data_IF_435967709813
#
_entry.id   IF_435967709813
#
_cell.length_a   1.000
_cell.length_b   1.000
_cell.length_c   1.000
_cell.angle_alpha   90.00
_cell.angle_beta   90.00
_cell.angle_gamma   90.00
#
_symmetry.space_group_name_H-M   'P 1'
#
loop_
_entity.id
_entity.type
_entity.pdbx_description
1 polymer ?
#
# COMPACT_ATOMS: atom_id res chain seq x y z
N UNK A 1 -0.04 -51.59 10.50
CA UNK A 1 1.23 -51.10 10.15
C UNK A 1 1.41 -49.33 10.26
N UNK A 2 1.21 -49.13 11.50
CA UNK A 2 1.75 -47.36 11.38
C UNK A 2 2.23 -46.63 11.43
N UNK A 3 4.04 -47.63 11.64
CA UNK A 3 4.70 -47.05 11.78
C UNK A 3 5.42 -45.74 9.97
N UNK A 4 5.19 -46.76 9.05
CA UNK A 4 5.34 -45.97 7.84
C UNK A 4 4.53 -44.73 7.92
N UNK A 5 3.11 -44.94 8.00
CA UNK A 5 2.44 -43.47 7.91
C UNK A 5 3.19 -42.74 8.81
N UNK A 6 3.63 -42.72 9.83
CA UNK A 6 4.02 -41.90 10.82
C UNK A 6 5.00 -40.75 10.43
N UNK A 7 5.96 -42.11 9.50
CA UNK A 7 7.24 -41.68 9.10
C UNK A 7 7.39 -41.01 7.93
N UNK A 8 6.01 -41.68 7.08
CA UNK A 8 5.78 -40.19 5.57
C UNK A 8 5.56 -39.21 6.13
N UNK A 9 4.56 -39.05 7.44
CA UNK A 9 4.17 -37.87 7.92
C UNK A 9 5.25 -37.20 8.54
N UNK A 10 6.12 -37.62 8.77
CA UNK A 10 7.49 -37.02 9.92
C UNK A 10 8.18 -36.23 8.58
N UNK A 11 8.56 -37.09 7.37
CA UNK A 11 8.92 -36.74 5.98
C UNK A 11 8.84 -35.54 4.84
N UNK A 12 7.08 -35.71 5.32
CA UNK A 12 6.45 -34.65 4.60
C UNK A 12 6.07 -32.99 5.32
N UNK A 13 6.39 -33.17 6.37
CA UNK A 13 6.20 -32.11 7.52
C UNK A 13 7.49 -31.30 7.20
N UNK A 14 8.66 -31.74 7.03
CA UNK A 14 10.06 -30.90 7.28
C UNK A 14 10.79 -30.41 5.81
N UNK A 15 10.37 -30.57 4.74
CA UNK A 15 11.23 -31.40 3.63
C UNK A 15 11.59 -30.10 2.61
N UNK A 16 10.55 -28.67 3.27
CA UNK A 16 9.91 -27.30 2.43
C UNK A 16 9.87 -26.29 2.73
N UNK A 17 9.99 -25.84 3.91
CA UNK A 17 9.77 -25.04 4.33
C UNK A 17 11.38 -24.15 4.92
N UNK A 18 11.57 -24.81 6.10
CA UNK A 18 12.79 -23.76 7.19
C UNK A 18 13.66 -23.40 6.08
N UNK A 19 14.57 -24.32 5.70
CA UNK A 19 15.68 -23.87 4.48
C UNK A 19 15.86 -22.53 3.84
N UNK A 20 14.47 -22.70 3.44
CA UNK A 20 14.43 -21.44 2.44
C UNK A 20 14.50 -20.11 3.11
N UNK A 21 14.14 -20.08 4.68
CA UNK A 21 13.95 -18.98 5.36
C UNK A 21 15.06 -18.15 6.03
N UNK A 22 15.92 -19.26 6.15
CA UNK A 22 17.71 -18.83 6.44
C UNK A 22 18.04 -18.22 5.11
N UNK A 23 18.10 -18.47 4.31
CA UNK A 23 18.70 -17.58 3.03
C UNK A 23 18.43 -16.66 2.64
N UNK A 24 17.12 -16.75 2.42
CA UNK A 24 16.32 -15.39 2.48
C UNK A 24 16.52 -14.37 3.64
N UNK A 25 16.51 -14.71 5.05
CA UNK A 25 16.78 -13.76 5.48
C UNK A 25 18.58 -13.29 5.65
N UNK A 26 19.20 -14.44 5.44
CA UNK A 26 20.84 -13.84 4.70
C UNK A 26 20.60 -13.27 3.57
N UNK A 27 20.60 -13.60 2.78
CA UNK A 27 20.47 -12.98 1.04
C UNK A 27 20.17 -11.07 1.79
N UNK A 28 18.90 -11.09 2.81
CA UNK A 28 18.54 -10.03 2.92
C UNK A 28 19.56 -9.09 4.23
N UNK A 29 20.42 -9.49 4.89
CA UNK A 29 20.99 -8.99 5.92
C UNK A 29 22.62 -8.42 5.17
N UNK A 30 23.09 -9.50 4.09
CA UNK A 30 23.55 -8.90 2.99
C UNK A 30 23.59 -7.47 2.12
N UNK A 31 22.23 -7.63 1.70
CA UNK A 31 21.98 -6.51 0.69
C UNK A 31 21.39 -5.32 1.63
N UNK A 32 21.42 -5.42 2.94
CA UNK A 32 21.51 -4.13 4.06
C UNK A 32 23.08 -3.44 4.17
N UNK A 33 23.56 -4.71 4.36
CA UNK A 33 24.98 -4.34 4.81
C UNK A 33 25.81 -3.67 3.30
N UNK A 34 25.41 -4.16 1.99
CA UNK A 34 25.51 -3.62 0.96
C UNK A 34 25.43 -2.26 0.78
N UNK A 35 23.87 -1.38 1.22
CA UNK A 35 23.33 -0.38 1.28
C UNK A 35 24.25 0.82 2.03
N UNK A 36 24.72 -0.11 3.17
CA UNK A 36 25.26 0.49 4.27
C UNK A 36 26.28 1.02 3.87
N UNK A 37 26.97 0.18 3.21
CA UNK A 37 28.61 0.61 2.76
C UNK A 37 28.35 1.57 1.56
N UNK A 38 27.50 1.14 0.62
CA UNK A 38 27.42 2.16 -0.22
C UNK A 38 26.88 3.61 0.32
N UNK A 39 26.12 3.83 1.37
CA UNK A 39 25.71 5.32 2.14
C UNK A 39 26.98 5.89 2.34
N UNK A 40 27.80 4.98 3.58
CA UNK A 40 29.24 5.88 3.73
C UNK A 40 30.13 5.98 3.07
N UNK A 41 30.74 4.87 1.77
CA UNK A 41 31.13 5.43 0.22
C UNK A 41 30.71 7.07 -0.41
N UNK A 42 29.52 7.07 -0.10
CA UNK A 42 28.71 8.29 -0.74
C UNK A 42 29.23 9.59 0.17
N UNK A 43 28.97 9.51 1.76
CA UNK A 43 29.41 10.23 2.46
C UNK A 43 30.95 10.83 2.69
N UNK A 44 31.76 9.91 2.48
CA UNK A 44 33.43 10.07 2.39
C UNK A 44 33.48 10.66 1.21
N UNK A 45 32.91 10.54 -0.19
CA UNK A 45 32.94 11.23 -1.13
C UNK A 45 32.60 12.56 -0.89
N UNK A 46 31.74 13.06 0.02
CA UNK A 46 31.24 14.18 -0.08
C UNK A 46 31.81 15.10 1.12
N UNK A 47 32.17 14.27 1.82
CA UNK A 47 33.75 14.56 2.98
C UNK A 47 34.67 15.18 1.98
N UNK A 48 35.26 14.24 1.46
CA UNK A 48 36.58 14.51 0.80
C UNK A 48 36.32 15.98 -0.59
N UNK A 49 34.87 16.11 -1.17
CA UNK A 49 34.77 17.06 -1.88
C UNK A 49 34.88 18.32 -1.22
N UNK A 50 34.45 18.52 0.00
CA UNK A 50 34.16 19.18 1.03
C UNK A 50 35.63 19.86 1.54
N UNK A 51 36.70 19.30 1.73
CA UNK A 51 37.68 19.00 2.24
C UNK A 51 38.33 19.80 0.93
N UNK A 52 38.47 19.57 -0.26
CA UNK A 52 38.93 19.80 -1.14
C UNK A 52 38.79 21.53 -1.42
N UNK A 53 36.70 22.01 -0.97
CA UNK A 53 36.56 23.17 -1.42
C UNK A 53 37.22 24.12 -0.29
N UNK A 54 37.26 23.69 1.04
CA UNK A 54 37.94 24.13 2.17
C UNK A 54 38.93 24.30 1.78
N UNK A 55 39.93 23.76 1.36
CA UNK A 55 41.29 23.61 0.82
C UNK A 55 41.62 24.92 -0.06
N UNK A 56 40.92 24.75 -1.21
CA UNK A 56 40.78 25.67 -2.17
C UNK A 56 40.21 27.51 -1.55
N UNK A 57 39.43 27.22 -0.89
CA UNK A 57 38.77 28.88 -0.16
C UNK A 57 39.89 29.08 0.31
N UNK A 58 40.79 28.21 1.31
CA UNK A 58 41.74 28.78 2.38
C UNK A 58 42.85 29.35 1.64
N UNK A 59 43.27 28.27 -0.07
CA UNK A 59 44.17 29.05 -0.42
C UNK A 59 44.22 30.36 -1.24
N UNK A 60 42.87 30.15 -1.56
CA UNK A 60 42.41 31.84 -2.44
C UNK A 60 42.36 32.92 -1.14
N UNK A 61 42.18 32.68 0.35
CA UNK A 61 41.78 33.74 1.26
C UNK A 61 43.47 34.01 1.66
N UNK A 62 44.76 32.76 1.36
CA UNK A 62 46.04 33.09 1.84
C UNK A 62 46.48 33.95 0.54
N UNK A 63 46.02 33.84 -0.77
CA UNK A 63 46.25 34.51 -1.98
C UNK A 63 45.97 36.07 -1.87
N UNK A 64 44.64 36.43 -1.15
CA UNK A 64 44.01 37.63 -0.99
C UNK A 64 44.36 38.50 0.26
N UNK A 65 44.63 37.83 1.29
CA UNK A 65 45.37 38.57 2.17
C UNK A 65 46.75 39.22 1.94
N UNK A 66 46.95 39.08 0.92
CA UNK A 66 48.43 40.22 -0.15
C UNK A 66 47.79 41.23 -0.73
N UNK A 67 46.67 41.57 -0.94
CA UNK A 67 46.30 42.54 -1.90
C UNK A 67 44.83 43.24 -1.38
N UNK A 68 45.52 44.10 -0.52
CA UNK A 68 44.73 45.13 0.29
C UNK A 68 44.70 46.45 -0.46
N UNK A 69 43.37 46.38 -1.30
CA UNK A 69 43.36 47.90 -1.89
C UNK A 69 41.98 48.14 -3.06
N UNK A 70 40.34 48.59 -1.78
CA UNK A 70 39.59 49.18 -2.28
C UNK A 70 38.33 48.55 -3.12
N UNK A 71 37.08 49.47 -2.81
CA UNK A 71 36.06 49.29 -3.68
C UNK A 71 34.60 48.39 -3.61
N UNK A 72 33.26 49.26 -4.05
CA UNK A 72 32.46 48.96 -3.47
C UNK A 72 31.00 48.93 -4.55
N UNK A 73 29.79 48.43 -4.21
CA UNK A 73 28.03 49.35 -4.86
C UNK A 73 26.81 48.00 -4.69
N UNK A 74 25.68 48.16 -4.98
CA UNK A 74 24.50 48.00 -4.55
C UNK A 74 22.99 47.65 -5.27
N UNK A 75 21.76 46.95 -5.77
CA UNK A 75 20.76 47.48 -6.07
C UNK A 75 19.37 46.59 -5.55
N UNK A 76 17.75 46.66 -5.86
CA UNK A 76 16.98 46.26 -5.96
C UNK A 76 15.79 45.77 -6.83
N UNK A 77 14.85 45.21 -7.20
CA UNK A 77 12.87 45.17 -8.12
C UNK A 77 12.00 44.76 -7.87
N UNK A 78 11.09 45.45 -8.52
CA UNK A 78 9.70 44.62 -8.44
C UNK A 78 8.29 44.99 -9.66
N UNK A 79 7.09 44.65 -10.25
CA UNK A 79 6.10 43.68 -10.21
C UNK A 79 4.40 43.95 -10.77
N UNK A 80 3.59 42.75 -10.88
CA UNK A 80 1.93 42.74 -10.83
C UNK A 80 1.29 42.79 -12.32
N UNK A 81 -0.06 42.53 -13.00
CA UNK A 81 -0.95 41.73 -13.42
C UNK A 81 -2.52 42.13 -13.70
N UNK A 82 -3.94 42.07 -14.96
CA UNK A 82 -4.70 41.79 -14.58
C UNK A 82 -5.26 41.11 -16.38
N UNK A 83 -7.04 41.35 -16.40
CA UNK A 83 -8.14 40.62 -16.85
C UNK A 83 -9.34 41.15 -17.57
N UNK A 84 -10.09 40.38 -18.43
CA UNK A 84 -11.93 39.90 -19.13
C UNK A 84 -12.37 40.91 -19.99
N UNK A 85 -13.44 40.78 -20.78
CA UNK A 85 -14.41 39.71 -20.38
C UNK A 85 -15.15 39.70 -21.87
N UNK A 86 -16.64 39.41 -22.28
CA UNK A 86 -17.20 38.71 -23.61
C UNK A 86 -18.45 37.86 -23.79
N UNK A 87 -19.15 37.71 -25.41
CA UNK A 87 -20.07 36.92 -26.05
C UNK A 87 -20.05 36.69 -27.60
N UNK A 88 -21.32 35.81 -27.93
CA UNK A 88 -21.76 35.53 -29.09
C UNK A 88 -20.51 34.78 -30.60
N UNK A 89 -20.86 34.09 -31.31
CA UNK A 89 -21.98 32.39 -31.66
C UNK A 89 -21.51 31.78 -32.75
N UNK A 90 -22.32 31.02 -33.32
CA UNK A 90 -22.39 29.35 -34.38
C UNK A 90 -22.17 29.22 -35.77
N UNK A 91 -22.85 28.06 -35.56
CA UNK A 91 -22.29 27.75 -37.50
C UNK A 91 -20.95 26.96 -37.58
N UNK A 92 -21.57 26.63 -39.28
CA UNK A 92 -20.61 25.49 -40.24
C UNK A 92 -19.69 25.91 -41.16
N UNK A 93 -19.17 25.57 -42.22
CA UNK A 93 -18.60 23.86 -42.29
C UNK A 93 -17.46 24.26 -43.31
N UNK A 94 -17.22 23.18 -43.85
CA UNK A 94 -15.99 22.54 -45.19
C UNK A 94 -14.65 22.96 -44.64
N UNK A 95 -13.41 22.42 -45.47
CA UNK A 95 -12.38 22.48 -45.56
C UNK A 95 -11.59 23.53 -46.29
N UNK A 96 -10.34 23.96 -46.22
CA UNK A 96 -9.06 23.86 -47.50
C UNK A 96 -7.92 24.42 -46.68
N UNK A 97 -6.63 23.98 -47.19
CA UNK A 97 -5.40 24.46 -47.52
C UNK A 97 -5.35 26.00 -46.97
N UNK A 98 -4.05 25.89 -45.92
CA UNK A 98 -2.79 26.72 -45.32
C UNK A 98 -2.99 28.09 -46.32
N UNK A 99 -2.76 29.19 -45.50
CA UNK A 99 -1.88 30.36 -45.28
C UNK A 99 -2.39 31.26 -44.62
N UNK A 100 -1.10 32.29 -44.20
CA UNK A 100 -1.54 33.42 -42.42
C UNK A 100 -1.72 34.58 -43.15
N UNK A 101 -2.84 34.75 -42.38
CA UNK A 101 -3.07 36.04 -41.62
C UNK A 101 -4.00 36.09 -40.46
N UNK A 102 -3.25 37.43 -39.64
CA UNK A 102 -3.47 37.36 -38.09
C UNK A 102 -5.13 38.02 -37.73
N UNK A 103 -5.80 37.24 -36.48
CA UNK A 103 -7.22 37.54 -36.26
C UNK A 103 -7.53 38.78 -35.89
N UNK A 104 -8.83 38.69 -36.68
CA UNK A 104 -9.44 40.44 -36.84
C UNK A 104 -9.87 40.43 -35.39
N UNK A 105 -10.55 41.35 -35.07
CA UNK A 105 -11.01 41.96 -33.84
C UNK A 105 -12.72 41.28 -33.71
N UNK A 106 -13.23 41.04 -34.59
CA UNK A 106 -14.54 40.10 -35.08
C UNK A 106 -14.49 38.64 -34.52
N UNK A 107 -13.19 38.17 -35.29
CA UNK A 107 -12.67 36.77 -35.38
C UNK A 107 -12.95 35.70 -33.58
N UNK A 108 -12.07 37.34 -32.71
CA UNK A 108 -11.99 36.93 -31.64
C UNK A 108 -13.07 36.88 -30.45
N UNK A 109 -13.94 37.90 -30.80
CA UNK A 109 -15.40 37.36 -30.18
C UNK A 109 -15.90 36.14 -30.56
N UNK A 110 -16.35 35.34 -31.76
CA UNK A 110 -16.52 34.39 -32.03
C UNK A 110 -15.74 33.43 -31.73
N UNK A 111 -14.44 33.37 -31.34
CA UNK A 111 -13.65 32.00 -30.75
C UNK A 111 -13.91 31.95 -29.69
N UNK A 112 -13.80 33.40 -29.21
CA UNK A 112 -14.11 33.28 -27.03
C UNK A 112 -15.35 32.97 -26.77
N UNK A 113 -16.41 32.77 -27.63
CA UNK A 113 -17.67 32.46 -27.63
C UNK A 113 -17.68 31.06 -27.43
N UNK A 114 -17.03 30.07 -28.70
CA UNK A 114 -16.71 29.19 -28.94
C UNK A 114 -15.97 28.49 -27.60
N UNK A 115 -15.41 28.88 -26.63
CA UNK A 115 -14.48 28.06 -25.71
C UNK A 115 -15.11 28.92 -24.29
N UNK A 116 -16.08 29.89 -24.09
CA UNK A 116 -16.80 29.78 -22.85
C UNK A 116 -18.41 28.67 -23.27
N UNK A 117 -18.66 28.53 -24.48
CA UNK A 117 -19.78 27.56 -24.66
C UNK A 117 -18.87 25.58 -24.60
N UNK A 118 -17.78 26.09 -24.69
CA UNK A 118 -17.16 24.23 -24.37
C UNK A 118 -16.67 24.18 -22.81
N UNK A 119 -16.38 25.80 -21.92
CA UNK A 119 -16.17 25.63 -20.84
C UNK A 119 -17.12 25.11 -20.09
N UNK A 120 -18.84 25.74 -20.52
CA UNK A 120 -19.83 25.37 -19.70
C UNK A 120 -20.43 23.87 -20.15
N UNK A 121 -19.96 23.22 -20.93
CA UNK A 121 -20.01 21.72 -21.54
C UNK A 121 -19.41 20.89 -20.56
N UNK A 122 -18.29 21.18 -20.37
CA UNK A 122 -17.05 20.68 -19.71
C UNK A 122 -17.65 20.60 -18.21
N UNK A 123 -17.94 21.74 -17.13
CA UNK A 123 -18.51 21.50 -15.94
C UNK A 123 -19.73 20.59 -16.12
N UNK A 124 -20.69 20.97 -16.92
CA UNK A 124 -22.08 19.98 -16.27
C UNK A 124 -21.25 18.61 -16.84
N UNK A 125 -20.46 18.29 -17.42
CA UNK A 125 -20.22 16.29 -17.49
C UNK A 125 -19.11 16.28 -16.48
N UNK A 126 -19.04 16.96 -16.28
CA UNK A 126 -17.45 16.73 -14.66
C UNK A 126 -18.32 16.75 -13.27
N UNK A 127 -19.79 17.83 -12.94
CA UNK A 127 -20.56 17.50 -12.25
C UNK A 127 -21.64 16.56 -12.33
N UNK A 128 -21.69 15.93 -13.93
CA UNK A 128 -22.69 14.39 -13.87
C UNK A 128 -21.73 13.57 -13.46
N UNK A 129 -20.11 13.57 -13.58
CA UNK A 129 -19.39 11.90 -13.27
C UNK A 129 -19.07 12.76 -11.88
N UNK A 130 -19.39 13.55 -11.11
CA UNK A 130 -19.18 13.99 -9.60
C UNK A 130 -20.50 13.18 -8.77
N UNK A 131 -21.56 13.33 -9.44
CA UNK A 131 -23.50 12.71 -8.74
C UNK A 131 -22.86 11.49 -9.11
N UNK A 132 -22.63 10.68 -10.28
CA UNK A 132 -22.17 9.21 -10.66
C UNK A 132 -21.57 9.04 -9.33
N UNK A 133 -20.27 9.24 -9.13
CA UNK A 133 -19.47 8.72 -8.33
C UNK A 133 -20.09 9.01 -6.59
N UNK A 134 -20.63 9.93 -6.62
CA UNK A 134 -20.96 10.27 -5.11
C UNK A 134 -22.31 9.09 -4.79
N UNK A 135 -23.11 9.22 -5.82
CA UNK A 135 -24.15 8.39 -5.72
C UNK A 135 -23.79 6.36 -6.02
N UNK A 136 -22.78 5.74 -6.19
CA UNK A 136 -22.17 4.88 -6.27
C UNK A 136 -21.61 4.91 -4.47
N UNK A 137 -20.94 5.91 -4.27
CA UNK A 137 -20.18 5.99 -2.81
C UNK A 137 -21.52 5.40 -1.93
N UNK A 138 -22.47 6.59 -1.79
CA UNK A 138 -23.17 6.90 -0.74
C UNK A 138 -24.60 4.83 -1.03
N UNK A 139 -24.47 4.74 -2.10
CA UNK A 139 -24.89 3.12 -2.45
C UNK A 139 -24.19 1.79 -1.70
N UNK A 140 -22.92 2.23 -1.92
CA UNK A 140 -22.31 1.04 -1.63
C UNK A 140 -22.09 1.23 0.33
N UNK A 141 -22.13 2.58 1.13
CA UNK A 141 -22.26 3.07 2.20
C UNK A 141 -23.16 2.72 3.01
N UNK A 142 -24.57 2.63 1.85
CA UNK A 142 -26.13 2.12 2.99
C UNK A 142 -25.66 0.53 2.86
N UNK A 143 -25.33 -0.28 1.84
CA UNK A 143 -25.42 -1.62 1.98
C UNK A 143 -24.29 -2.02 3.05
N UNK A 144 -22.87 -1.07 3.64
CA UNK A 144 -22.40 -1.29 4.63
C UNK A 144 -23.18 -1.38 6.30
N UNK A 145 -23.92 0.05 6.01
CA UNK A 145 -25.36 0.00 7.24
C UNK A 145 -26.18 -1.20 7.56
N UNK A 146 -26.84 -1.68 6.11
CA UNK A 146 -27.62 -3.00 6.40
C UNK A 146 -26.88 -4.20 6.93
N UNK A 147 -25.82 -4.28 6.13
CA UNK A 147 -25.06 -5.37 6.75
C UNK A 147 -24.62 -5.46 8.31
N UNK A 148 -24.07 -4.08 8.57
CA UNK A 148 -23.89 -3.65 10.28
C UNK A 148 -25.06 -3.92 11.07
N UNK A 149 -26.52 -3.36 10.36
CA UNK A 149 -27.68 -2.99 11.31
C UNK A 149 -27.82 -4.78 11.62
N UNK A 150 -28.10 -5.78 10.79
CA UNK A 150 -28.23 -7.16 10.28
C UNK A 150 -27.06 -7.68 11.54
N UNK A 151 -26.11 -7.43 11.56
CA UNK A 151 -25.31 -8.04 12.47
C UNK A 151 -25.43 -7.83 13.89
N UNK A 152 -25.69 -6.60 14.18
CA UNK A 152 -26.06 -6.11 15.44
C UNK A 152 -27.32 -6.76 16.00
N UNK A 153 -28.25 -7.02 15.16
CA UNK A 153 -29.82 -7.92 16.00
C UNK A 153 -29.74 -9.09 15.81
N UNK A 154 -28.64 -9.70 15.46
CA UNK A 154 -28.02 -11.04 15.61
C UNK A 154 -27.45 -11.35 17.22
N UNK A 155 -27.38 -10.33 17.73
CA UNK A 155 -26.51 -10.02 18.91
C UNK A 155 -26.91 -9.82 19.89
N UNK A 156 -28.26 -9.01 19.70
CA UNK A 156 -28.83 -8.70 20.83
C UNK A 156 -30.40 -9.72 21.44
N UNK A 157 -30.03 -11.03 21.23
CA UNK A 157 -30.83 -11.79 22.62
C UNK A 157 -29.83 -12.94 23.12
N UNK A 158 -28.96 -12.30 23.96
CA UNK A 158 -28.66 -13.21 25.10
C UNK A 158 -28.07 -11.78 26.49
N UNK A 159 -28.22 -11.77 27.67
CA UNK A 159 -27.51 -11.27 28.37
C UNK A 159 -28.51 -12.09 30.03
N UNK A 160 -27.63 -12.49 30.55
CA UNK A 160 -27.78 -12.63 31.98
C UNK A 160 -28.58 -14.44 31.81
N UNK A 161 -27.99 -15.77 31.71
CA UNK A 161 -27.13 -15.97 33.13
C UNK A 161 -25.74 -16.82 33.54
N UNK A 162 -25.66 -17.24 34.61
CA UNK A 162 -24.33 -17.82 34.13
C UNK A 162 -24.88 -19.08 34.56
N UNK A 163 -23.80 -20.21 34.23
CA UNK A 163 -23.60 -21.43 34.99
C UNK A 163 -24.61 -21.96 34.00
N UNK A 164 -25.28 -22.70 32.71
CA UNK A 164 -24.87 -23.74 32.64
C UNK A 164 -24.47 -24.59 31.32
N UNK A 165 -23.39 -25.31 31.04
CA UNK A 165 -22.54 -25.44 29.46
C UNK A 165 -23.83 -26.67 28.72
N UNK A 166 -24.37 -25.94 27.85
CA UNK A 166 -25.43 -25.98 27.17
C UNK A 166 -24.45 -25.99 25.38
N UNK A 167 -23.43 -26.04 25.49
CA UNK A 167 -22.67 -25.35 24.78
C UNK A 167 -22.85 -26.98 23.35
N UNK A 168 -23.32 -26.80 22.30
CA UNK A 168 -23.47 -27.57 21.30
C UNK A 168 -22.21 -27.85 21.00
N UNK A 169 -21.21 -29.06 20.70
CA UNK A 169 -20.18 -29.09 21.01
C UNK A 169 -19.27 -28.64 19.52
N UNK A 170 -18.28 -27.67 19.54
CA UNK A 170 -17.72 -27.39 18.75
C UNK A 170 -16.39 -27.83 17.91
N UNK A 171 -17.22 -28.52 16.96
CA UNK A 171 -15.92 -29.31 16.01
C UNK A 171 -15.54 -28.78 14.97
N UNK A 172 -13.89 -28.94 14.98
CA UNK A 172 -13.17 -28.57 13.73
C UNK A 172 -12.99 -29.56 12.88
N UNK A 173 -13.65 -29.52 11.75
CA UNK A 173 -13.53 -29.73 9.91
C UNK A 173 -12.57 -30.15 9.55
N UNK A 174 -11.41 -29.94 10.06
CA UNK A 174 -9.99 -29.92 9.51
C UNK A 174 -9.16 -30.97 10.44
N UNK A 175 -9.75 -31.25 11.71
CA UNK A 175 -8.45 -31.45 12.73
C UNK A 175 -10.13 -33.13 13.40
N UNK A 176 -11.30 -32.94 13.14
CA UNK A 176 -11.84 -34.16 14.04
C UNK A 176 -12.10 -33.76 15.18
N UNK A 177 -11.39 -32.73 16.20
CA UNK A 177 -11.09 -32.85 17.50
C UNK A 177 -13.02 -31.58 18.01
N UNK A 178 -13.32 -32.17 19.07
CA UNK A 178 -14.32 -31.64 19.54
C UNK A 178 -13.91 -31.01 21.02
N UNK A 179 -14.79 -30.12 20.96
CA UNK A 179 -14.40 -29.09 22.14
C UNK A 179 -15.92 -28.43 23.37
N UNK A 180 -15.60 -28.49 24.47
CA UNK A 180 -17.00 -28.37 25.13
C UNK A 180 -17.43 -26.41 24.93
N UNK A 181 -15.92 -26.34 25.43
CA UNK A 181 -16.06 -24.48 25.33
C UNK A 181 -15.61 -23.68 23.83
N UNK A 182 -16.27 -22.28 23.61
CA UNK A 182 -15.95 -21.56 22.67
C UNK A 182 -14.59 -21.04 22.67
N UNK A 183 -14.43 -20.86 23.92
CA UNK A 183 -12.68 -20.66 24.23
C UNK A 183 -11.73 -21.71 24.03
N UNK A 184 -11.84 -22.79 24.12
CA UNK A 184 -10.84 -24.20 23.61
C UNK A 184 -11.00 -24.10 21.92
N UNK A 185 -12.39 -23.67 21.62
CA UNK A 185 -12.56 -23.78 19.82
C UNK A 185 -11.47 -22.93 19.84
N UNK A 186 -11.62 -22.00 19.65
CA UNK A 186 -10.67 -20.68 19.55
C UNK A 186 -9.44 -20.79 19.73
N UNK A 187 -9.04 -20.94 20.88
CA UNK A 187 -7.06 -21.90 21.35
C UNK A 187 -6.81 -22.72 20.37
N UNK A 188 -7.66 -23.52 20.05
CA UNK A 188 -7.04 -24.83 18.83
C UNK A 188 -6.75 -24.18 17.35
N UNK A 189 -7.56 -23.11 16.99
CA UNK A 189 -6.95 -22.37 16.08
C UNK A 189 -5.34 -21.98 15.78
N UNK A 190 -4.91 -21.48 17.14
CA UNK A 190 -3.41 -21.39 17.31
C UNK A 190 -2.58 -22.56 17.76
N UNK A 191 -3.44 -23.76 17.95
CA UNK A 191 -2.49 -25.13 18.13
C UNK A 191 -1.65 -25.40 17.64
N UNK A 192 -0.44 -25.92 17.52
CA UNK A 192 0.38 -26.73 16.75
C UNK A 192 -0.25 -28.11 15.81
N UNK A 193 -1.06 -28.89 16.62
CA UNK A 193 -1.85 -29.83 16.12
C UNK A 193 -2.99 -29.38 14.88
N UNK A 194 -3.67 -27.86 15.08
CA UNK A 194 -3.95 -27.51 13.79
C UNK A 194 -3.55 -26.96 12.95
N UNK A 195 -1.96 -26.21 13.75
CA UNK A 195 -1.40 -25.89 12.25
C UNK A 195 -0.81 -27.09 11.46
N UNK A 196 -0.37 -28.44 12.07
CA UNK A 196 -0.16 -29.70 11.58
C UNK A 196 -0.54 -30.13 10.84
N UNK A 197 -2.14 -30.29 11.17
CA UNK A 197 -3.00 -30.92 10.63
C UNK A 197 -3.52 -29.72 8.96
N UNK A 198 -3.14 -28.73 9.21
CA UNK A 198 -3.53 -27.95 7.46
C UNK A 198 -2.17 -28.16 7.13
N UNK A 199 -0.97 -28.47 7.29
CA UNK A 199 0.09 -28.48 6.56
C UNK A 199 0.19 -30.42 6.09
N UNK A 200 -0.50 -31.28 7.00
CA UNK A 200 -1.09 -32.27 6.19
C UNK A 200 -2.37 -32.40 5.24
N UNK A 201 -2.90 -31.70 5.57
CA UNK A 201 -4.19 -31.80 4.27
C UNK A 201 -3.99 -30.42 3.24
N UNK A 202 -3.08 -29.83 2.99
CA UNK A 202 -2.04 -28.96 1.87
C UNK A 202 -1.52 -30.03 1.26
N UNK A 203 -0.82 -31.40 1.42
CA UNK A 203 -0.47 -32.52 1.34
C UNK A 203 -0.42 -33.79 0.90
N UNK A 204 -2.09 -33.50 0.72
CA UNK A 204 -3.59 -34.66 0.21
C UNK A 204 -3.12 -35.62 1.65
N UNK A 205 -2.62 -35.29 2.52
CA UNK A 205 -2.09 -36.17 3.74
C UNK A 205 -3.33 -36.50 4.46
N UNK A 206 -4.13 -37.68 5.22
CA UNK A 206 -5.17 -37.46 6.12
C UNK A 206 -4.78 -36.97 7.68
N UNK A 207 -5.67 -36.15 8.00
CA UNK A 207 -5.03 -35.19 9.07
C UNK A 207 -5.00 -36.41 10.35
N UNK A 208 -4.50 -36.00 11.44
CA UNK A 208 -3.86 -36.94 12.41
C UNK A 208 -5.08 -36.61 13.79
N UNK A 209 -5.67 -37.29 14.44
CA UNK A 209 -5.94 -37.04 15.67
C UNK A 209 -5.18 -36.92 16.88
N UNK A 210 -5.82 -36.04 17.97
CA UNK A 210 -4.68 -35.39 18.74
C UNK A 210 -3.94 -36.19 19.68
N UNK A 211 -4.28 -37.44 20.06
CA UNK A 211 -3.80 -38.70 20.60
C UNK A 211 -2.62 -39.07 19.38
N UNK A 212 -2.61 -39.48 18.12
CA UNK A 212 -1.86 -39.64 17.33
C UNK A 212 -0.81 -38.24 17.28
N UNK A 213 -1.06 -37.13 17.17
CA UNK A 213 -0.38 -35.66 17.27
C UNK A 213 0.50 -35.82 18.41
N UNK A 214 0.32 -36.07 19.46
CA UNK A 214 1.03 -36.49 21.50
C UNK A 214 1.90 -37.18 21.20
N UNK A 215 1.95 -38.45 20.28
CA UNK A 215 2.34 -39.63 20.66
C UNK A 215 3.90 -39.20 19.32
N UNK A 216 3.65 -38.40 18.27
CA UNK A 216 4.72 -37.69 17.33
C UNK A 216 5.26 -36.90 18.07
N UNK A 217 4.81 -36.26 19.16
CA UNK A 217 5.84 -35.29 19.58
C UNK A 217 6.54 -35.85 20.75
N UNK A 218 5.95 -36.89 21.60
CA UNK A 218 6.91 -37.55 22.16
C UNK A 218 8.12 -38.13 21.73
N UNK A 219 7.83 -38.67 20.81
CA UNK A 219 9.66 -39.15 20.52
C UNK A 219 10.49 -38.02 19.67
N UNK A 220 10.40 -36.55 20.51
CA UNK A 220 11.42 -35.85 20.06
C UNK A 220 11.87 -34.97 21.39
N UNK A 221 11.45 -35.64 22.64
CA UNK A 221 12.22 -35.24 23.56
C UNK A 221 13.29 -36.78 24.14
#
# INVERSE_FOLDING_TARGET
MEGSRLEILRHVVMREGDANIETELAEKQQQQQQQQKQQQLQQQKKQQNQEQQDELSSQLVSQMSVQDSDAVVDNHRHHHVTTEKQGLEDASDEEDNNNNLGPTTFSMRKAQKKAQKKSKKAKRREKEEQEERQARIDAEKKRQEDRAKTNNNASSSSSVTETTDGGAAKSCNTCGGSFGSTAEYRAHFRSDWHRYNIKLKMKGVPPVSEQEFVLCDADFF
#
